data_IF_024472336196
#
_entry.id   IF_024472336196
#
_cell.length_a   1.000
_cell.length_b   1.000
_cell.length_c   1.000
_cell.angle_alpha   90.00
_cell.angle_beta   90.00
_cell.angle_gamma   90.00
#
_symmetry.space_group_name_H-M   'P 1'
#
loop_
_entity.id
_entity.type
_entity.pdbx_description
1 polymer ?
#
# COMPACT_ATOMS: atom_id res chain seq x y z
N UNK A 1 -50.22 12.57 -26.85
CA UNK A 1 -48.60 12.81 -26.65
C UNK A 1 -48.53 12.85 -25.14
N UNK A 2 -47.64 10.88 -25.17
CA UNK A 2 -47.28 10.43 -24.04
C UNK A 2 -45.54 11.16 -23.35
N UNK A 3 -45.45 11.90 -22.72
CA UNK A 3 -43.99 12.06 -22.21
C UNK A 3 -43.81 11.26 -21.23
N UNK A 4 -43.08 10.00 -21.65
CA UNK A 4 -42.12 9.19 -21.20
C UNK A 4 -41.02 9.87 -19.76
N UNK A 5 -41.13 9.69 -19.23
CA UNK A 5 -40.03 10.04 -18.15
C UNK A 5 -39.28 8.88 -18.45
N UNK A 6 -37.94 9.16 -18.53
CA UNK A 6 -36.58 8.43 -18.34
C UNK A 6 -36.24 8.76 -17.10
N UNK A 7 -36.55 7.67 -16.03
CA UNK A 7 -35.97 7.37 -14.99
C UNK A 7 -34.36 6.74 -15.19
N UNK A 8 -33.23 7.32 -14.61
CA UNK A 8 -31.98 6.99 -15.17
C UNK A 8 -32.33 5.79 -13.41
N UNK A 9 -31.69 4.37 -14.26
CA UNK A 9 -31.39 3.88 -13.06
C UNK A 9 -30.54 4.02 -12.04
N UNK A 10 -30.76 4.68 -10.75
CA UNK A 10 -30.37 4.53 -9.88
C UNK A 10 -29.07 3.34 -9.33
N UNK A 11 -28.48 3.94 -9.13
CA UNK A 11 -27.15 3.28 -8.67
C UNK A 11 -27.13 2.37 -7.63
N UNK A 12 -27.08 0.55 -7.88
CA UNK A 12 -27.75 0.09 -6.57
C UNK A 12 -26.79 0.18 -5.21
N UNK A 13 -26.08 0.64 -5.23
CA UNK A 13 -24.66 0.85 -3.83
C UNK A 13 -23.79 1.85 -4.31
N UNK A 14 -23.30 2.89 -3.22
CA UNK A 14 -22.61 4.04 -3.25
C UNK A 14 -21.47 3.02 -3.46
N UNK A 15 -20.47 3.89 -4.06
CA UNK A 15 -18.77 3.88 -4.13
C UNK A 15 -18.30 3.89 -3.16
N UNK A 16 -16.73 3.27 -2.80
CA UNK A 16 -16.63 3.26 -1.58
C UNK A 16 -16.06 4.63 -1.31
N UNK A 17 -15.67 5.59 -1.91
CA UNK A 17 -14.93 7.16 -1.69
C UNK A 17 -16.35 7.98 -1.67
N UNK A 18 -17.78 7.35 -1.51
CA UNK A 18 -18.70 8.39 -1.30
C UNK A 18 -19.11 7.81 -0.38
N UNK A 19 -19.06 7.07 0.23
CA UNK A 19 -19.16 6.21 1.85
C UNK A 19 -18.17 6.85 2.60
N UNK A 20 -16.76 7.43 2.12
CA UNK A 20 -15.96 7.57 3.18
C UNK A 20 -16.36 8.75 3.01
N UNK A 21 -16.64 10.09 2.11
CA UNK A 21 -16.63 11.18 2.31
C UNK A 21 -18.03 12.26 3.11
N UNK A 22 -18.88 10.48 3.24
CA UNK A 22 -19.80 10.24 4.12
C UNK A 22 -19.45 10.52 5.85
N UNK A 23 -18.13 9.94 5.90
CA UNK A 23 -18.11 9.43 7.02
C UNK A 23 -18.46 7.87 7.79
N UNK A 24 -18.72 7.28 6.60
CA UNK A 24 -19.12 5.85 6.58
C UNK A 24 -18.55 5.46 6.84
N UNK A 25 -18.24 4.33 8.26
CA UNK A 25 -17.33 2.87 7.76
C UNK A 25 -17.43 2.07 6.56
N UNK A 26 -16.53 1.91 6.12
CA UNK A 26 -16.43 0.91 4.96
C UNK A 26 -15.62 -0.17 5.67
N UNK A 27 -15.72 -2.26 6.16
CA UNK A 27 -14.59 -2.56 5.99
C UNK A 27 -14.48 -3.84 5.04
N UNK A 28 -13.60 -4.52 5.04
CA UNK A 28 -13.60 -6.02 4.46
C UNK A 28 -14.41 -6.59 5.00
N UNK A 29 -15.09 -7.14 4.20
CA UNK A 29 -15.79 -8.53 5.14
C UNK A 29 -14.81 -9.28 5.46
N UNK A 30 -15.31 -10.58 6.78
CA UNK A 30 -14.69 -11.71 7.05
C UNK A 30 -14.13 -12.61 5.74
N UNK A 31 -14.83 -12.94 4.53
CA UNK A 31 -14.12 -13.79 3.96
C UNK A 31 -13.34 -12.78 2.71
N UNK A 32 -13.59 -11.64 2.21
CA UNK A 32 -12.51 -11.24 1.70
C UNK A 32 -11.02 -10.83 2.57
N UNK A 33 -11.24 -10.54 4.34
CA UNK A 33 -9.95 -10.46 4.65
C UNK A 33 -9.48 -12.03 4.61
N UNK A 34 -9.93 -13.03 4.46
CA UNK A 34 -9.16 -14.35 4.20
C UNK A 34 -7.91 -14.70 2.74
N UNK A 35 -8.27 -13.83 1.86
CA UNK A 35 -7.05 -13.51 0.78
C UNK A 35 -5.76 -13.27 1.63
N UNK A 36 -4.98 -14.37 1.33
CA UNK A 36 -3.30 -13.66 1.22
C UNK A 36 -3.28 -13.72 0.24
N UNK A 37 -2.56 -12.62 -0.68
CA UNK A 37 -1.59 -12.23 -1.79
C UNK A 37 -0.42 -11.80 -1.89
N UNK A 38 0.63 -12.79 -2.75
CA UNK A 38 1.52 -12.27 -3.44
C UNK A 38 1.30 -11.68 -4.58
N UNK A 39 2.44 -10.83 -4.81
CA UNK A 39 2.09 -9.92 -6.30
C UNK A 39 3.41 -10.67 -6.55
N UNK A 40 2.79 -11.46 -7.28
CA UNK A 40 3.87 -12.38 -8.93
C UNK A 40 3.25 -13.45 -9.05
N UNK A 41 3.69 -13.84 -10.47
CA UNK A 41 2.77 -14.61 -11.72
C UNK A 41 1.32 -14.50 -11.80
N UNK A 42 0.81 -15.53 -11.91
CA UNK A 42 -0.81 -15.31 -12.34
C UNK A 42 -1.50 -15.59 -11.00
N UNK A 43 -2.72 -15.48 -10.88
CA UNK A 43 -3.10 -15.34 -9.62
C UNK A 43 -3.85 -16.97 -8.61
N UNK A 44 -3.78 -17.78 -10.38
CA UNK A 44 -3.90 -18.53 -9.31
C UNK A 44 -2.86 -19.82 -8.61
N UNK A 45 -1.31 -18.97 -8.58
CA UNK A 45 -0.25 -19.29 -7.85
C UNK A 45 -0.06 -18.67 -7.16
N UNK A 46 -0.41 -17.83 -6.77
CA UNK A 46 0.27 -16.20 -6.06
C UNK A 46 -1.52 -15.68 -4.96
N UNK A 47 -2.41 -16.09 -5.63
CA UNK A 47 -3.39 -15.80 -4.43
C UNK A 47 -4.01 -17.25 -3.66
N UNK A 48 -3.93 -17.31 -2.38
CA UNK A 48 -4.37 -17.93 -1.37
C UNK A 48 -5.67 -17.68 -0.48
N UNK A 49 -6.57 -18.98 0.20
CA UNK A 49 -7.11 -17.94 0.92
C UNK A 49 -6.86 -19.00 2.52
N UNK A 50 -6.59 -18.25 3.34
CA UNK A 50 -6.10 -18.82 4.84
C UNK A 50 -7.38 -18.75 5.23
N UNK A 51 -7.31 -20.39 6.58
CA UNK A 51 -8.50 -20.46 6.74
C UNK A 51 -9.00 -19.77 7.67
N UNK A 52 -8.09 -19.23 8.51
CA UNK A 52 -8.16 -18.27 9.77
C UNK A 52 -7.54 -16.60 9.42
N UNK A 53 -8.74 -15.82 9.30
CA UNK A 53 -7.81 -14.35 8.49
C UNK A 53 -6.93 -13.68 9.74
N UNK A 54 -7.11 -14.34 10.76
CA UNK A 54 -6.68 -13.81 11.90
C UNK A 54 -5.15 -14.80 12.13
N UNK A 55 -5.56 -16.10 11.82
CA UNK A 55 -3.85 -16.24 11.68
C UNK A 55 -3.45 -17.17 9.82
N UNK A 56 -2.61 -15.75 9.45
CA UNK A 56 -1.88 -16.05 8.17
C UNK A 56 -0.84 -17.13 8.07
N UNK A 57 -0.58 -17.96 8.83
CA UNK A 57 0.41 -19.15 8.49
C UNK A 57 -1.06 -20.72 8.67
N UNK A 58 -2.45 -19.87 8.95
CA UNK A 58 -3.18 -21.35 8.51
C UNK A 58 -2.92 -21.98 7.24
N UNK A 59 -3.56 -23.06 7.45
CA UNK A 59 -3.26 -23.70 5.54
C UNK A 59 -4.25 -23.03 5.03
N UNK A 60 -3.71 -23.16 3.49
CA UNK A 60 -4.16 -22.50 2.52
C UNK A 60 -4.47 -22.70 1.23
N UNK A 61 -5.44 -22.60 0.65
CA UNK A 61 -6.14 -23.52 -0.62
C UNK A 61 -5.98 -22.07 -1.58
N UNK A 62 -5.81 -22.51 -2.90
CA UNK A 62 -6.39 -21.46 -4.02
C UNK A 62 -7.03 -20.64 -3.92
N UNK A 63 -7.21 -19.67 -4.57
CA UNK A 63 -8.14 -18.64 -4.84
C UNK A 63 -8.99 -18.81 -5.63
N UNK A 64 -8.16 -19.62 -7.07
CA UNK A 64 -8.61 -19.73 -8.92
C UNK A 64 -7.62 -21.25 -8.79
N UNK A 65 -8.39 -22.11 -9.35
CA UNK A 65 -8.15 -23.40 -10.08
C UNK A 65 -8.04 -23.21 -11.50
N UNK A 66 -7.02 -23.35 -12.26
CA UNK A 66 -6.88 -23.61 -13.79
C UNK A 66 -7.40 -24.56 -14.36
N UNK A 67 -7.46 -25.27 -15.37
CA UNK A 67 -7.45 -26.06 -16.06
C UNK A 67 -6.03 -26.65 -16.77
N UNK A 68 -6.07 -28.05 -17.23
CA UNK A 68 -4.95 -28.29 -18.08
C UNK A 68 -4.43 -27.07 -19.32
N UNK A 69 -4.83 -26.26 -19.73
CA UNK A 69 -4.44 -25.08 -20.69
C UNK A 69 -4.46 -23.95 -19.46
N UNK A 70 -4.35 -23.64 -18.34
CA UNK A 70 -3.90 -22.53 -17.29
C UNK A 70 -5.25 -21.39 -17.26
N UNK A 71 -6.20 -21.95 -17.87
CA UNK A 71 -7.24 -21.27 -17.80
C UNK A 71 -8.23 -21.20 -16.81
N UNK A 72 -8.66 -20.34 -15.97
CA UNK A 72 -9.49 -20.49 -14.47
C UNK A 72 -10.63 -21.02 -15.08
N UNK A 73 -10.96 -22.19 -13.92
CA UNK A 73 -12.21 -22.53 -14.55
C UNK A 73 -13.03 -22.96 -13.57
N UNK A 74 -12.43 -22.94 -11.85
CA UNK A 74 -12.70 -22.74 -10.65
C UNK A 74 -12.55 -21.95 -10.04
N UNK A 75 -13.48 -21.00 -8.84
CA UNK A 75 -13.14 -20.24 -8.03
C UNK A 75 -13.42 -20.15 -6.64
N UNK A 76 -12.45 -19.96 -5.78
CA UNK A 76 -13.15 -20.69 -4.81
C UNK A 76 -14.44 -19.58 -4.12
N UNK A 77 -14.96 -20.48 -3.08
CA UNK A 77 -16.78 -20.15 -2.76
C UNK A 77 -17.01 -18.42 -2.60
N UNK A 78 -15.28 -17.88 -1.89
CA UNK A 78 -15.30 -16.25 -1.39
C UNK A 78 -15.41 -15.44 -2.32
N UNK A 79 -15.17 -15.88 -3.77
CA UNK A 79 -14.78 -15.14 -4.81
C UNK A 79 -16.07 -14.59 -5.48
N UNK A 80 -16.97 -15.28 -4.58
CA UNK A 80 -18.85 -14.30 -5.08
C UNK A 80 -19.20 -13.84 -3.78
N UNK A 81 -18.33 -13.50 -2.58
CA UNK A 81 -18.65 -12.55 -1.46
C UNK A 81 -18.53 -11.10 -1.25
N UNK A 82 -19.03 -10.79 -1.17
CA UNK A 82 -18.92 -9.07 -1.05
C UNK A 82 -17.95 -8.48 -0.83
N UNK A 83 -16.76 -7.62 -1.14
CA UNK A 83 -15.30 -7.36 -0.66
C UNK A 83 -15.84 -6.44 0.40
N UNK A 84 -16.99 -5.76 0.35
CA UNK A 84 -17.02 -4.96 2.22
C UNK A 84 -18.51 -5.01 2.56
N UNK A 85 -18.33 -4.81 4.04
CA UNK A 85 -19.81 -4.52 4.41
C UNK A 85 -19.54 -3.04 5.41
N UNK A 86 -20.09 -2.07 4.98
CA UNK A 86 -21.61 -2.35 3.99
C UNK A 86 -21.15 -2.33 2.25
N UNK A 87 -21.62 -3.01 1.91
CA UNK A 87 -21.38 -3.27 0.44
C UNK A 87 -20.98 -2.05 -0.42
N UNK A 88 -20.43 -2.17 -1.49
CA UNK A 88 -19.80 -0.67 -2.37
C UNK A 88 -20.44 -1.03 -3.94
N UNK A 89 -20.33 -0.07 -4.81
CA UNK A 89 -20.54 -0.39 -6.39
C UNK A 89 -19.73 -0.11 -6.91
N UNK A 90 -18.22 0.05 -6.38
CA UNK A 90 -16.93 0.60 -6.82
C UNK A 90 -16.11 0.88 -6.11
N UNK A 91 -14.70 0.62 -6.16
CA UNK A 91 -13.46 1.39 -5.42
C UNK A 91 -12.63 2.11 -6.41
N UNK A 92 -12.09 2.54 -6.26
CA UNK A 92 -10.86 3.47 -6.71
C UNK A 92 -9.16 3.09 -5.79
N UNK A 93 -8.86 2.30 -6.44
CA UNK A 93 -7.46 1.62 -6.08
C UNK A 93 -6.82 2.26 -6.41
N UNK A 94 -5.58 2.75 -5.17
CA UNK A 94 -4.47 3.53 -5.46
C UNK A 94 -2.96 2.66 -4.60
N UNK A 95 -2.06 2.73 -4.66
CA UNK A 95 -0.92 2.17 -4.46
C UNK A 95 0.04 3.30 -3.51
N UNK A 96 -0.07 2.80 -2.43
CA UNK A 96 0.17 3.57 -0.87
C UNK A 96 1.66 4.43 -1.80
N UNK A 97 2.82 3.37 -2.22
CA UNK A 97 4.20 3.49 -2.38
C UNK A 97 4.27 4.26 -3.71
N UNK A 98 3.37 4.21 -4.38
CA UNK A 98 3.50 5.02 -5.90
C UNK A 98 2.93 6.79 -5.31
N UNK A 99 1.86 6.53 -4.55
CA UNK A 99 1.37 7.98 -4.33
C UNK A 99 2.33 8.69 -3.62
N UNK A 100 3.35 8.16 -2.73
CA UNK A 100 4.51 8.87 -2.21
C UNK A 100 5.38 9.02 -3.14
N UNK A 101 5.81 8.74 -4.03
CA UNK A 101 6.99 8.21 -4.79
C UNK A 101 7.68 9.73 -5.36
N UNK A 102 6.46 10.82 -6.05
CA UNK A 102 7.04 11.76 -6.18
C UNK A 102 7.81 12.97 -5.20
N UNK A 103 7.04 13.05 -3.77
CA UNK A 103 7.66 13.68 -2.90
C UNK A 103 9.20 12.99 -1.96
N UNK A 104 9.27 11.81 -2.29
CA UNK A 104 10.08 11.04 -1.74
C UNK A 104 11.30 11.47 -3.00
N UNK A 105 11.11 11.41 -4.32
CA UNK A 105 11.80 11.94 -5.08
C UNK A 105 12.37 12.78 -5.19
N UNK A 106 11.61 13.61 -4.99
CA UNK A 106 11.92 15.71 -4.40
C UNK A 106 12.67 15.45 -3.50
N UNK A 107 12.34 15.40 -2.30
CA UNK A 107 12.78 15.59 -1.03
C UNK A 107 14.28 14.36 -0.90
N UNK A 108 14.73 13.54 -2.02
CA UNK A 108 16.18 13.19 -2.31
C UNK A 108 16.78 13.70 -3.14
N UNK A 109 16.21 13.96 -3.88
CA UNK A 109 17.33 14.75 -4.96
C UNK A 109 17.16 16.66 -4.77
N UNK A 110 16.15 16.97 -4.35
CA UNK A 110 16.66 18.54 -3.55
C UNK A 110 17.53 19.14 -3.19
N UNK A 111 18.15 18.29 -2.18
CA UNK A 111 19.22 18.71 -1.29
C UNK A 111 20.79 18.46 -2.28
N UNK A 112 20.69 17.89 -3.31
CA UNK A 112 22.22 17.81 -4.05
C UNK A 112 21.47 18.50 -6.07
N UNK A 113 20.52 18.92 -6.16
CA UNK A 113 20.20 19.43 -7.45
C UNK A 113 20.68 21.12 -6.96
N UNK A 114 22.04 20.91 -7.97
CA UNK A 114 22.31 22.62 -8.13
C UNK A 114 22.48 22.54 -9.82
N UNK A 115 22.41 23.76 -9.70
CA UNK A 115 21.76 24.24 -11.21
C UNK A 115 23.02 24.69 -12.38
N UNK A 116 22.98 23.92 -13.34
CA UNK A 116 24.38 23.85 -14.01
C UNK A 116 24.87 22.15 -14.23
N UNK A 117 24.41 21.74 -13.50
CA UNK A 117 24.81 20.07 -13.61
C UNK A 117 23.90 19.10 -14.59
N UNK A 118 24.63 18.28 -16.04
CA UNK A 118 24.26 17.73 -16.53
C UNK A 118 23.21 16.57 -16.39
N UNK A 119 22.60 16.31 -15.51
CA UNK A 119 22.39 15.42 -15.06
C UNK A 119 20.87 15.94 -14.08
N UNK A 120 20.88 17.23 -14.35
CA UNK A 120 19.69 17.76 -13.05
C UNK A 120 19.31 18.89 -14.92
N UNK A 121 18.22 18.64 -14.69
CA UNK A 121 17.15 19.45 -15.98
C UNK A 121 16.03 20.20 -14.78
N UNK A 122 15.60 21.44 -14.76
CA UNK A 122 14.47 22.38 -14.28
C UNK A 122 13.72 22.79 -15.08
N UNK A 123 12.33 23.09 -15.14
CA UNK A 123 11.69 23.03 -16.32
C UNK A 123 10.08 23.32 -15.73
N UNK A 124 9.80 23.66 -17.01
CA UNK A 124 7.56 23.94 -16.13
C UNK A 124 7.10 22.87 -16.27
N UNK A 125 6.48 22.29 -15.22
CA UNK A 125 5.68 21.44 -14.40
C UNK A 125 4.46 21.23 -15.39
N UNK A 126 4.20 20.11 -16.09
CA UNK A 126 3.14 19.66 -16.64
C UNK A 126 1.76 19.28 -15.35
N UNK A 127 1.23 19.95 -15.28
CA UNK A 127 0.05 19.68 -14.03
C UNK A 127 -0.50 18.55 -14.37
N UNK A 128 -1.34 18.08 -15.64
CA UNK A 128 -1.83 16.89 -15.79
C UNK A 128 -1.22 15.49 -15.79
N UNK A 129 0.26 15.88 -15.82
CA UNK A 129 1.36 14.26 -15.97
C UNK A 129 1.88 14.38 -13.98
N UNK A 130 1.88 15.49 -13.56
CA UNK A 130 2.47 15.56 -12.19
C UNK A 130 1.97 16.05 -11.18
N UNK A 131 0.58 16.56 -10.99
CA UNK A 131 -0.64 17.42 -10.48
C UNK A 131 -0.52 16.35 -9.85
N UNK A 132 -1.24 16.90 -8.15
CA UNK A 132 -1.74 15.51 -7.28
C UNK A 132 -3.44 15.73 -7.79
N UNK A 133 -4.22 14.96 -7.57
CA UNK A 133 -5.53 14.77 -7.83
C UNK A 133 -6.27 15.64 -6.48
N UNK A 134 -7.29 16.87 -6.57
CA UNK A 134 -7.78 17.18 -5.50
C UNK A 134 -7.40 17.74 -4.53
N UNK A 135 -5.80 18.36 -4.57
CA UNK A 135 -6.12 19.38 -3.84
C UNK A 135 -6.20 20.21 -4.34
N UNK A 136 -6.91 21.13 -3.76
CA UNK A 136 -7.76 22.85 -4.21
C UNK A 136 -6.17 23.33 -4.24
N UNK A 137 -5.67 23.84 -5.63
CA UNK A 137 -5.49 25.01 -5.65
C UNK A 137 -4.47 25.65 -4.18
N UNK A 138 -3.25 25.05 -3.77
CA UNK A 138 -2.33 25.57 -2.59
C UNK A 138 -1.88 26.99 -3.44
N UNK A 139 -2.89 28.18 -3.90
CA UNK A 139 -1.80 29.21 -3.95
C UNK A 139 -0.99 29.79 -3.17
N UNK A 140 0.54 29.10 -3.67
CA UNK A 140 1.50 28.98 -3.25
C UNK A 140 2.67 29.16 -4.31
N UNK A 141 3.07 30.41 -4.69
CA UNK A 141 4.16 30.78 -5.84
C UNK A 141 5.06 29.92 -5.21
N UNK A 142 4.91 28.98 -6.14
CA UNK A 142 6.30 28.34 -6.66
C UNK A 142 6.37 28.61 -8.26
N UNK A 143 6.63 30.21 -8.68
CA UNK A 143 6.96 30.57 -10.46
C UNK A 143 8.01 29.99 -11.08
N UNK A 144 8.96 29.59 -9.70
CA UNK A 144 10.20 29.14 -10.41
C UNK A 144 10.39 27.59 -10.89
N UNK A 145 11.15 27.51 -12.23
CA UNK A 145 11.19 26.02 -13.02
C UNK A 145 11.92 25.06 -12.06
N UNK A 146 10.88 23.99 -12.35
CA UNK A 146 10.25 22.45 -11.15
C UNK A 146 11.58 21.56 -11.45
N UNK A 147 12.39 21.18 -10.35
CA UNK A 147 13.01 19.71 -10.67
C UNK A 147 12.19 18.73 -11.87
N UNK A 148 12.70 18.46 -12.59
CA UNK A 148 12.06 17.60 -14.03
C UNK A 148 13.05 16.29 -13.92
N UNK A 149 14.56 16.23 -13.53
CA UNK A 149 15.37 14.87 -13.43
C UNK A 149 16.41 15.43 -12.69
N UNK A 150 16.72 14.47 -12.13
CA UNK A 150 18.40 14.14 -11.47
C UNK A 150 18.51 13.14 -11.10
N UNK A 151 20.37 12.75 -11.09
CA UNK A 151 20.96 11.69 -10.92
C UNK A 151 20.33 10.40 -11.86
N UNK A 152 20.39 11.14 -13.36
CA UNK A 152 19.96 10.14 -14.66
C UNK A 152 18.26 9.02 -14.13
N UNK A 153 17.43 9.88 -13.40
CA UNK A 153 16.03 9.47 -13.08
C UNK A 153 15.24 10.73 -13.27
N UNK A 154 14.04 10.48 -13.98
CA UNK A 154 12.99 11.78 -14.31
C UNK A 154 12.09 11.89 -13.14
N UNK A 155 11.91 12.91 -12.57
CA UNK A 155 10.42 13.09 -11.48
C UNK A 155 9.17 12.19 -11.90
N UNK A 156 9.06 10.98 -10.89
CA UNK A 156 7.91 10.28 -10.81
C UNK A 156 6.45 11.49 -11.81
N UNK A 157 6.01 10.68 -12.50
CA UNK A 157 4.41 11.00 -12.86
C UNK A 157 3.51 11.19 -11.79
N UNK A 158 2.57 11.30 -11.94
CA UNK A 158 1.60 10.92 -11.25
C UNK A 158 0.82 9.77 -11.49
N UNK A 159 0.45 8.96 -10.10
CA UNK A 159 0.32 8.16 -9.90
C UNK A 159 -1.13 7.08 -10.67
N UNK A 160 -0.65 6.38 -11.27
CA UNK A 160 -1.95 5.28 -12.04
C UNK A 160 -3.05 4.74 -10.93
N UNK A 161 -4.20 5.26 -11.19
CA UNK A 161 -5.48 4.77 -10.23
C UNK A 161 -6.26 3.75 -11.28
N UNK A 162 -7.08 2.95 -10.67
CA UNK A 162 -7.94 1.84 -11.26
C UNK A 162 -9.24 1.71 -10.38
N UNK A 163 -10.36 2.29 -11.25
CA UNK A 163 -11.59 1.88 -10.78
C UNK A 163 -12.63 0.32 -11.27
N UNK A 164 -12.39 0.08 -9.62
CA UNK A 164 -13.03 -1.40 -9.97
C UNK A 164 -14.40 -1.41 -9.65
N UNK A 165 -15.27 -2.17 -10.52
CA UNK A 165 -16.40 -1.95 -10.73
C UNK A 165 -17.00 -3.65 -10.62
N UNK A 166 -18.46 -3.75 -10.41
CA UNK A 166 -19.01 -4.93 -9.85
C UNK A 166 -19.30 -5.67 -11.86
N UNK A 167 -18.90 -6.82 -11.95
CA UNK A 167 -19.05 -7.75 -13.51
C UNK A 167 -20.80 -7.84 -13.54
N UNK A 168 -21.63 -8.06 -12.57
CA UNK A 168 -22.78 -8.26 -12.39
C UNK A 168 -23.66 -6.60 -12.08
N UNK A 169 -24.13 -6.06 -13.25
CA UNK A 169 -24.77 -5.37 -12.86
C UNK A 169 -26.24 -5.22 -11.99
N UNK A 170 -26.85 -6.24 -12.15
CA UNK A 170 -28.07 -6.47 -11.04
C UNK A 170 -27.87 -6.80 -9.66
N UNK A 171 -26.43 -7.57 -9.60
CA UNK A 171 -26.00 -7.58 -7.87
C UNK A 171 -25.24 -6.11 -7.57
N UNK A 172 -24.58 -5.90 -8.84
CA UNK A 172 -24.90 -3.85 -7.83
C UNK A 172 -23.09 -3.37 -7.41
N UNK A 173 -22.45 -4.68 -6.79
CA UNK A 173 -21.62 -4.66 -5.70
C UNK A 173 -20.13 -5.20 -6.01
N UNK A 174 -19.51 -4.52 -5.31
CA UNK A 174 -17.89 -5.42 -5.85
C UNK A 174 -17.91 -6.64 -5.05
N UNK A 175 -17.63 -7.73 -5.53
CA UNK A 175 -17.08 -8.84 -5.13
C UNK A 175 -15.68 -9.29 -4.91
N UNK A 176 -15.22 -9.76 -4.14
CA UNK A 176 -13.57 -10.57 -4.41
C UNK A 176 -13.25 -10.56 -5.28
N UNK A 177 -14.20 -11.70 -6.02
CA UNK A 177 -13.50 -11.56 -7.56
C UNK A 177 -13.05 -10.92 -8.12
N UNK A 178 -14.28 -9.70 -8.61
CA UNK A 178 -14.41 -8.68 -9.13
C UNK A 178 -13.20 -7.77 -9.17
N UNK A 179 -12.82 -7.81 -7.47
CA UNK A 179 -11.40 -6.93 -6.53
C UNK A 179 -10.26 -7.40 -7.49
N UNK A 180 -10.08 -8.59 -7.17
CA UNK A 180 -8.62 -9.61 -7.18
C UNK A 180 -8.26 -9.71 -8.87
N UNK A 181 -9.40 -10.45 -10.14
CA UNK A 181 -9.24 -10.25 -11.10
C UNK A 181 -8.94 -9.09 -11.63
N UNK A 182 -9.07 -7.94 -11.15
CA UNK A 182 -8.94 -6.40 -11.86
C UNK A 182 -7.32 -6.00 -11.03
N UNK A 183 -7.47 -6.06 -9.91
CA UNK A 183 -6.38 -5.52 -9.12
C UNK A 183 -5.11 -6.21 -9.76
N UNK A 184 -4.98 -7.31 -9.60
CA UNK A 184 -4.00 -8.26 -9.52
C UNK A 184 -3.14 -8.18 -11.10
N UNK A 185 -3.71 -8.70 -11.93
CA UNK A 185 -2.68 -8.06 -13.36
C UNK A 185 -2.63 -6.95 -13.18
N UNK A 186 -3.50 -5.41 -12.83
CA UNK A 186 -3.02 -4.05 -12.76
C UNK A 186 -1.90 -3.52 -11.76
N UNK A 187 -1.75 -4.76 -11.00
CA UNK A 187 -0.30 -4.12 -10.10
C UNK A 187 0.58 -4.88 -10.83
N UNK A 188 0.56 -6.50 -11.18
CA UNK A 188 1.76 -6.71 -12.14
C UNK A 188 2.14 -5.75 -13.40
N UNK A 189 1.36 -5.34 -14.00
CA UNK A 189 1.84 -3.64 -14.36
C UNK A 189 2.34 -2.44 -13.98
N UNK A 190 2.53 -2.46 -13.09
CA UNK A 190 3.11 -1.71 -12.40
C UNK A 190 4.27 -2.23 -11.22
N UNK A 191 4.80 -3.47 -11.61
CA UNK A 191 5.77 -4.06 -10.83
C UNK A 191 6.55 -3.41 -10.82
N UNK A 192 7.27 -2.63 -12.22
CA UNK A 192 8.33 -1.43 -12.12
C UNK A 192 8.53 -0.99 -11.05
N UNK A 193 7.98 0.06 -11.36
CA UNK A 193 7.48 1.54 -10.81
C UNK A 193 7.50 1.37 -9.13
N UNK A 194 6.49 0.03 -8.65
CA UNK A 194 6.51 -0.11 -7.42
C UNK A 194 7.74 -0.22 -6.78
N UNK A 195 8.78 -1.36 -7.87
CA UNK A 195 10.08 -1.68 -6.77
C UNK A 195 10.96 -0.32 -7.13
N UNK A 196 10.57 0.86 -8.34
CA UNK A 196 11.47 2.03 -8.26
C UNK A 196 10.87 2.99 -6.96
N UNK A 197 9.72 3.04 -6.90
CA UNK A 197 9.51 3.65 -5.70
C UNK A 197 9.75 3.51 -4.40
N UNK A 198 9.63 1.92 -3.78
CA UNK A 198 9.95 1.55 -2.62
C UNK A 198 11.27 1.29 -2.47
N UNK A 199 12.24 1.64 -3.17
CA UNK A 199 13.67 2.19 -3.62
C UNK A 199 14.21 3.24 -3.93
N UNK A 200 13.61 4.23 -3.41
CA UNK A 200 13.64 5.68 -3.71
C UNK A 200 14.77 5.91 -2.79
N UNK A 201 15.13 5.52 -1.61
CA UNK A 201 16.45 5.71 -0.79
C UNK A 201 17.53 4.62 -0.97
N UNK A 202 17.98 3.84 -2.37
CA UNK A 202 18.68 3.00 -2.34
C UNK A 202 19.04 1.70 -1.22
N UNK A 203 18.19 1.80 -0.14
CA UNK A 203 18.11 0.87 0.98
C UNK A 203 18.09 -0.43 0.46
N UNK A 204 17.07 -0.97 0.00
CA UNK A 204 16.86 -2.38 -0.55
C UNK A 204 17.73 -2.82 -1.70
N UNK A 205 17.26 -4.36 -1.49
CA UNK A 205 18.44 -5.19 -2.40
C UNK A 205 16.86 -6.11 -3.23
N UNK A 206 17.78 -6.23 -4.29
CA UNK A 206 16.43 -7.24 -5.58
C UNK A 206 16.07 -8.36 -4.80
N UNK A 207 16.54 -8.84 -4.16
CA UNK A 207 15.88 -9.93 -3.16
C UNK A 207 14.96 -9.47 -2.24
N UNK A 208 14.90 -8.33 -1.84
CA UNK A 208 13.49 -8.40 -1.00
C UNK A 208 12.22 -7.85 -1.97
N UNK A 209 12.45 -7.99 -3.60
CA UNK A 209 11.05 -7.74 -4.49
C UNK A 209 11.27 -8.56 -4.86
N UNK A 210 11.61 -10.31 -4.39
CA UNK A 210 11.07 -11.18 -4.94
C UNK A 210 9.65 -11.70 -4.52
N UNK A 211 9.85 -11.60 -3.02
CA UNK A 211 8.65 -11.95 -2.23
C UNK A 211 7.78 -10.74 -1.81
N UNK A 212 6.88 -10.13 -2.73
CA UNK A 212 6.27 -8.62 -2.08
C UNK A 212 4.60 -9.54 -2.09
N UNK A 213 4.25 -9.10 -0.82
CA UNK A 213 2.89 -9.41 -0.40
C UNK A 213 1.94 -7.86 -0.59
N UNK A 214 0.34 -8.15 -0.64
CA UNK A 214 -0.42 -7.06 -0.90
C UNK A 214 -1.13 -7.01 0.04
N UNK A 215 -0.91 -5.82 1.29
CA UNK A 215 -2.11 -5.52 1.84
C UNK A 215 -3.13 -4.42 1.64
N UNK A 216 -4.53 -4.95 1.57
CA UNK A 216 -6.12 -4.47 0.81
C UNK A 216 -6.23 -4.13 2.19
N UNK A 217 -5.90 -3.96 3.23
CA UNK A 217 -7.19 -3.75 4.83
C UNK A 217 -7.92 -2.42 4.30
N UNK A 218 -7.60 -1.56 3.97
CA UNK A 218 -8.42 -0.57 2.73
C UNK A 218 -8.18 -0.49 1.46
N UNK A 219 -9.29 -1.44 0.94
CA UNK A 219 -9.23 -1.81 -0.65
C UNK A 219 -9.61 -0.24 -1.71
N UNK A 220 -9.36 0.77 -1.46
CA UNK A 220 -8.96 1.63 -1.92
C UNK A 220 -7.51 2.45 -1.75
N UNK A 221 -6.91 1.89 -0.61
CA UNK A 221 -5.23 2.28 -0.49
C UNK A 221 -4.42 0.89 -0.50
N UNK A 222 -3.61 0.54 -1.33
CA UNK A 222 -2.53 -0.53 -1.08
C UNK A 222 -1.68 -0.26 -0.43
N UNK A 223 -0.97 -1.46 0.15
CA UNK A 223 0.27 -1.41 0.55
C UNK A 223 0.72 -2.13 0.21
N UNK A 224 1.97 -2.04 -0.37
CA UNK A 224 2.84 -3.11 -0.85
C UNK A 224 4.08 -3.99 -0.15
N UNK A 225 4.31 -4.57 0.56
CA UNK A 225 5.64 -4.81 1.58
C UNK A 225 6.25 -5.98 0.80
N UNK A 226 7.68 -6.73 1.71
CA UNK A 226 7.90 -7.75 1.96
C UNK A 226 6.61 -8.52 2.99
N UNK A 227 7.20 -10.24 2.35
CA UNK A 227 6.42 -11.12 2.58
C UNK A 227 6.48 -11.13 4.34
N UNK A 228 7.65 -11.18 4.55
CA UNK A 228 8.21 -11.05 6.48
C UNK A 228 7.44 -9.49 7.10
N UNK A 229 7.20 -8.57 6.24
CA UNK A 229 6.87 -7.47 7.36
C UNK A 229 5.48 -7.47 7.23
N UNK A 230 4.62 -8.05 6.42
CA UNK A 230 3.22 -7.99 6.20
C UNK A 230 2.48 -9.50 7.02
N UNK A 231 3.58 -10.75 6.95
CA UNK A 231 3.44 -11.53 8.29
C UNK A 231 3.09 -10.76 9.72
N UNK A 232 4.28 -10.23 9.79
CA UNK A 232 4.91 -9.76 11.12
C UNK A 232 4.06 -8.38 11.65
N UNK A 233 3.21 -7.51 11.01
CA UNK A 233 1.85 -6.69 11.26
C UNK A 233 0.80 -6.95 11.09
N UNK A 234 0.76 -8.38 10.80
CA UNK A 234 -0.75 -9.17 11.71
C UNK A 234 -0.71 -10.46 12.33
N UNK A 235 0.79 -10.75 12.72
CA UNK A 235 0.93 -11.50 14.09
C UNK A 235 0.32 -10.75 15.51
N UNK A 236 -0.27 -11.68 15.92
CA UNK A 236 -1.07 -10.99 17.06
C UNK A 236 0.41 -10.74 18.12
N UNK A 237 0.56 -8.92 18.33
CA UNK A 237 1.57 -9.10 19.33
C UNK A 237 2.06 -10.14 20.58
N UNK A 238 3.16 -10.57 20.43
CA UNK A 238 3.08 -11.51 21.93
C UNK A 238 3.11 -10.76 23.00
N UNK A 239 2.33 -11.39 23.82
CA UNK A 239 2.46 -10.44 25.66
C UNK A 239 3.77 -10.03 25.70
N UNK A 240 4.32 -9.04 25.66
CA UNK A 240 5.65 -8.59 25.77
C UNK A 240 6.06 -9.45 27.24
N UNK A 241 6.88 -10.36 26.72
CA UNK A 241 7.45 -11.43 28.12
C UNK A 241 8.49 -10.33 28.87
N UNK A 242 7.84 -9.72 29.97
CA UNK A 242 8.59 -8.64 30.45
C UNK A 242 9.48 -9.71 31.13
N UNK A 243 10.97 -9.89 30.68
CA UNK A 243 12.05 -10.08 31.27
C UNK A 243 12.16 -9.81 32.76
N UNK A 244 12.51 -10.39 33.77
CA UNK A 244 12.64 -9.75 34.86
C UNK A 244 14.00 -8.90 34.50
N UNK A 245 14.79 -8.15 33.62
CA UNK A 245 15.53 -7.56 33.63
C UNK A 245 14.83 -6.15 33.17
N UNK A 246 13.42 -5.99 33.14
CA UNK A 246 12.81 -4.97 32.12
C UNK A 246 12.44 -4.29 33.96
N UNK A 247 12.11 -4.78 35.25
CA UNK A 247 12.10 -3.94 36.35
C UNK A 247 12.24 -2.42 36.96
N UNK A 248 13.64 -2.18 36.60
CA UNK A 248 14.56 -1.06 36.95
C UNK A 248 13.59 -0.33 36.16
N UNK A 249 13.42 -0.45 34.46
CA UNK A 249 13.24 0.85 33.74
C UNK A 249 11.69 1.12 33.47
N UNK A 250 10.90 -0.44 34.09
CA UNK A 250 9.50 0.35 34.51
C UNK A 250 9.56 1.57 35.92
N UNK A 251 10.05 1.09 36.94
CA UNK A 251 10.16 2.12 37.73
C UNK A 251 10.80 3.40 37.43
N UNK A 252 11.59 3.36 36.60
CA UNK A 252 12.23 4.37 36.21
C UNK A 252 11.49 5.70 35.35
N UNK A 253 10.40 4.67 34.59
CA UNK A 253 9.11 5.50 33.65
C UNK A 253 8.01 5.83 34.51
N UNK A 254 7.91 5.41 35.51
CA UNK A 254 7.05 6.04 36.69
C UNK A 254 7.20 7.02 37.37
N UNK A 255 8.23 6.93 37.38
CA UNK A 255 9.17 8.13 38.70
C UNK A 255 9.06 9.66 37.75
N UNK A 256 9.36 9.63 36.07
CA UNK A 256 9.73 10.51 35.31
C UNK A 256 8.44 11.23 34.61
N UNK A 257 7.43 11.18 34.82
CA UNK A 257 6.25 11.25 33.98
C UNK A 257 6.67 12.96 33.43
N UNK A 258 7.62 12.97 32.27
CA UNK A 258 7.05 13.87 31.02
C UNK A 258 8.27 14.00 30.11
N UNK A 259 7.95 13.50 29.03
CA UNK A 259 9.34 13.45 27.74
C UNK A 259 9.51 14.67 27.33
N UNK A 260 11.15 15.10 27.38
CA UNK A 260 11.45 16.26 26.25
C UNK A 260 11.27 16.19 24.75
N UNK A 261 10.46 16.79 24.16
CA UNK A 261 10.35 16.57 22.56
C UNK A 261 11.58 16.18 22.14
N UNK A 262 12.02 15.05 21.42
CA UNK A 262 13.10 14.86 20.53
C UNK A 262 13.11 13.46 20.08
N UNK A 263 12.46 13.46 19.00
CA UNK A 263 12.34 11.96 18.76
C UNK A 263 14.00 11.29 17.28
N UNK A 264 14.92 11.80 17.73
CA UNK A 264 15.79 11.93 16.73
C UNK A 264 17.33 10.82 16.93
N UNK A 265 17.02 9.88 18.28
CA UNK A 265 17.82 9.45 18.27
C UNK A 265 17.87 8.12 18.46
N UNK A 266 16.69 7.36 18.31
CA UNK A 266 16.59 5.90 18.67
C UNK A 266 16.89 4.97 17.06
N UNK A 267 17.03 5.77 16.20
CA UNK A 267 18.50 4.75 15.35
C UNK A 267 19.72 5.33 14.59
N UNK A 268 20.37 4.60 15.82
CA UNK A 268 21.89 4.87 15.52
C UNK A 268 22.58 3.48 15.93
N UNK A 269 22.76 2.59 15.09
CA UNK A 269 23.89 1.35 14.45
C UNK A 269 24.68 0.85 16.41
N UNK A 270 24.54 -0.29 16.39
CA UNK A 270 24.75 -1.15 17.14
C UNK A 270 26.24 -1.42 16.40
N UNK A 271 27.72 -0.46 16.10
CA UNK A 271 28.56 -1.09 16.33
C UNK A 271 29.56 -0.98 17.77
N UNK A 272 29.55 -2.07 18.24
CA UNK A 272 31.06 -2.06 19.22
C UNK A 272 31.85 -0.88 19.75
N UNK A 273 31.42 -0.46 20.89
CA UNK A 273 32.18 0.09 22.10
C UNK A 273 33.04 -0.97 22.54
N UNK A 274 34.42 -0.57 22.97
CA UNK A 274 35.78 -1.04 22.81
C UNK A 274 35.45 -1.94 24.75
N UNK A 275 35.80 -2.85 24.40
CA UNK A 275 35.62 -3.50 25.96
C UNK A 275 37.43 -3.23 26.68
N UNK A 276 37.47 -2.31 27.60
CA UNK A 276 38.56 -1.88 28.55
C UNK A 276 38.47 -2.49 29.94
N UNK A 277 39.57 -3.37 30.29
CA UNK A 277 39.40 -3.51 31.71
C UNK A 277 40.98 -3.62 32.27
N UNK A 278 42.08 -3.00 32.38
CA UNK A 278 42.64 -2.99 33.53
C UNK A 278 43.91 -4.34 33.85
N UNK A 279 44.88 -4.14 34.22
CA UNK A 279 45.40 -2.94 35.43
C UNK A 279 46.82 -3.72 36.02
N UNK A 280 47.96 -3.41 36.16
CA UNK A 280 48.55 -3.40 37.44
C UNK A 280 49.79 -4.85 37.02
N UNK A 281 50.98 -5.20 37.51
CA UNK A 281 52.28 -4.41 37.91
C UNK A 281 53.03 -4.04 37.42
#
# INVERSE_FOLDING_TARGET
>A
MSTSSTSSPTAPFPSFEERRKANQPVALTTEANRIFWKLQGPLSDHISVVQDWRNRESPREPFAHPDSTGNITRWHPIAQAPLTEPKVGSVTVRVDVLERWQDQWLERHERHADPGDKDIIFGELDTELYGESGEEDLEGEDEGPQLLRCCNTDRPRRPPRLVVRPSSEEEGYVSVRDYISRVHPWLLGQRKDIKQADNVWDDMKPVDYERLAVSYTWPNRLMIMDEERYVSLLAPRKPAVVSAASAPVIEWMRQNPLPPINYQKFFCKSSDLPQGSQARQ
#
